data_IF_671094906980
#
_entry.id   IF_671094906980
#
_cell.length_a   1.000
_cell.length_b   1.000
_cell.length_c   1.000
_cell.angle_alpha   90.00
_cell.angle_beta   90.00
_cell.angle_gamma   90.00
#
_symmetry.space_group_name_H-M   'P 1'
#
loop_
_entity.id
_entity.type
_entity.pdbx_description
1 polymer ?
#
# COMPACT_ATOMS: atom_id res chain seq x y z
N UNK A 1 1.22 -6.79 15.48
CA UNK A 1 2.09 -7.40 14.26
C UNK A 1 1.52 -8.55 14.21
N UNK A 2 1.51 -8.94 12.80
CA UNK A 2 0.69 -10.57 12.53
C UNK A 2 2.52 -10.85 11.42
N UNK A 3 2.58 -12.22 11.99
CA UNK A 3 3.77 -13.06 11.39
C UNK A 3 2.48 -14.06 10.59
N UNK A 4 2.61 -13.69 9.01
CA UNK A 4 1.79 -14.22 7.80
C UNK A 4 3.23 -15.20 7.21
N UNK A 5 4.23 -15.52 7.13
CA UNK A 5 4.90 -15.87 6.29
C UNK A 5 6.75 -15.78 6.85
N UNK A 6 6.91 -15.52 8.10
CA UNK A 6 8.44 -15.33 8.46
C UNK A 6 8.86 -16.56 8.71
N UNK A 7 10.28 -17.14 8.18
CA UNK A 7 10.82 -18.34 8.03
C UNK A 7 11.90 -18.49 9.03
N UNK A 8 11.07 -19.20 9.76
CA UNK A 8 11.10 -19.42 11.37
C UNK A 8 10.28 -20.14 11.89
N UNK A 9 11.03 -21.64 12.39
CA UNK A 9 9.85 -22.19 13.30
C UNK A 9 9.69 -21.78 14.92
N UNK A 10 10.51 -20.60 15.24
CA UNK A 10 10.42 -20.38 16.42
C UNK A 10 9.09 -19.35 16.61
N UNK A 11 7.99 -19.17 16.90
CA UNK A 11 7.24 -18.36 17.68
C UNK A 11 8.09 -17.35 17.98
N UNK A 12 6.90 -16.13 17.29
CA UNK A 12 7.61 -14.71 17.85
C UNK A 12 7.10 -13.91 18.71
N UNK A 13 7.18 -13.69 19.78
CA UNK A 13 6.70 -12.82 20.95
C UNK A 13 5.83 -11.66 20.47
N UNK A 14 4.83 -11.68 20.72
CA UNK A 14 3.76 -10.43 20.41
C UNK A 14 3.34 -10.40 19.29
N UNK A 15 3.02 -11.54 18.58
CA UNK A 15 2.94 -10.97 16.74
C UNK A 15 2.02 -12.14 17.08
N UNK A 16 0.50 -11.71 16.22
CA UNK A 16 -0.35 -12.84 16.37
C UNK A 16 0.26 -13.93 15.00
N UNK A 17 0.22 -15.20 15.36
CA UNK A 17 0.53 -16.39 14.35
C UNK A 17 -0.43 -16.27 13.44
N UNK A 18 -0.36 -16.08 11.93
CA UNK A 18 -1.40 -16.85 11.02
C UNK A 18 -0.33 -17.11 10.14
N UNK A 19 0.66 -17.74 9.88
CA UNK A 19 1.91 -18.24 9.54
C UNK A 19 1.46 -19.09 8.04
N UNK A 20 1.57 -19.15 6.66
CA UNK A 20 1.14 -19.77 5.96
C UNK A 20 1.85 -20.83 5.86
N UNK A 21 3.24 -20.20 5.83
CA UNK A 21 4.46 -21.00 5.78
C UNK A 21 5.45 -20.23 5.69
N UNK A 22 7.01 -20.97 6.16
CA UNK A 22 7.98 -20.54 6.12
C UNK A 22 8.57 -19.87 4.45
N UNK A 23 8.29 -18.29 4.67
CA UNK A 23 8.78 -17.68 3.40
C UNK A 23 8.25 -18.45 1.84
N UNK A 24 8.12 -17.35 1.55
CA UNK A 24 7.77 -17.89 -0.06
C UNK A 24 8.77 -17.86 -0.97
N UNK A 25 8.81 -18.71 -2.35
CA UNK A 25 9.49 -19.85 -3.04
C UNK A 25 10.34 -18.47 -4.17
N UNK A 26 11.36 -18.85 -4.15
CA UNK A 26 12.01 -17.91 -5.40
C UNK A 26 11.42 -17.62 -6.88
N UNK A 27 11.26 -16.41 -6.54
CA UNK A 27 10.35 -15.88 -7.92
C UNK A 27 11.23 -15.94 -9.01
N UNK A 28 12.20 -15.94 -9.37
CA UNK A 28 13.31 -16.34 -10.04
C UNK A 28 13.33 -17.63 -10.55
N UNK A 29 12.60 -18.69 -10.06
CA UNK A 29 12.29 -20.17 -10.46
C UNK A 29 10.83 -20.83 -10.38
N UNK A 30 10.27 -20.02 -10.05
CA UNK A 30 9.01 -20.53 -10.06
C UNK A 30 8.01 -19.20 -9.41
N UNK A 31 6.46 -19.43 -9.26
CA UNK A 31 5.48 -18.86 -8.44
C UNK A 31 5.74 -18.90 -7.43
N UNK A 32 5.56 -17.63 -6.47
CA UNK A 32 5.93 -17.49 -4.95
C UNK A 32 5.60 -18.63 -4.08
N UNK A 33 4.12 -18.15 -4.42
CA UNK A 33 3.12 -19.11 -3.62
C UNK A 33 1.94 -19.37 -5.09
N UNK A 34 0.85 -20.72 -3.95
CA UNK A 34 -0.22 -21.27 -4.35
C UNK A 34 -1.19 -19.98 -5.04
N UNK A 35 -2.03 -20.10 -5.54
CA UNK A 35 -3.39 -19.05 -5.66
C UNK A 35 -3.99 -19.35 -4.67
N UNK A 36 -4.19 -20.01 -3.81
CA UNK A 36 -4.81 -20.53 -2.83
C UNK A 36 -4.43 -19.67 -1.51
N UNK A 37 -2.56 -20.07 -1.05
CA UNK A 37 -2.18 -19.17 -0.56
C UNK A 37 -2.08 -17.68 -0.36
N UNK A 38 -2.25 -17.39 -1.62
CA UNK A 38 -2.05 -16.07 -1.82
C UNK A 38 -3.76 -15.46 -1.57
N UNK A 39 -4.39 -15.77 -1.51
CA UNK A 39 -5.91 -16.13 -1.13
C UNK A 39 -6.66 -16.00 0.09
N UNK A 40 -5.48 -17.13 0.99
CA UNK A 40 -5.50 -17.06 2.41
C UNK A 40 -4.67 -15.87 3.12
N UNK A 41 -3.51 -15.58 2.76
CA UNK A 41 -3.04 -14.18 2.90
C UNK A 41 -3.74 -13.27 3.16
N UNK A 42 -4.81 -12.85 1.78
CA UNK A 42 -5.75 -11.72 1.88
C UNK A 42 -7.04 -11.75 2.89
N UNK A 43 -7.15 -13.13 3.04
CA UNK A 43 -8.36 -13.67 3.83
C UNK A 43 -7.98 -12.91 5.39
N UNK A 44 -6.60 -13.45 5.69
CA UNK A 44 -6.00 -13.08 6.82
C UNK A 44 -5.70 -11.67 7.23
N UNK A 45 -5.76 -10.38 6.53
CA UNK A 45 -5.74 -9.37 6.03
C UNK A 45 -6.61 -8.72 6.03
N UNK A 46 -8.09 -9.41 5.21
CA UNK A 46 -9.58 -8.95 6.03
C UNK A 46 -9.99 -9.26 7.04
N UNK A 47 -9.97 -9.93 7.97
CA UNK A 47 -9.84 -10.56 9.12
C UNK A 47 -8.71 -9.25 9.86
N UNK A 48 -8.08 -8.82 9.81
CA UNK A 48 -7.45 -7.90 10.52
C UNK A 48 -8.02 -6.66 10.39
N UNK A 49 -8.53 -6.39 9.54
CA UNK A 49 -9.16 -4.94 9.30
C UNK A 49 -10.39 -5.17 10.01
N UNK A 50 -11.10 -6.14 9.70
CA UNK A 50 -12.43 -6.15 10.38
C UNK A 50 -12.03 -6.51 11.61
N UNK A 51 -11.00 -7.07 13.08
CA UNK A 51 -11.19 -6.96 14.46
C UNK A 51 -10.75 -5.61 14.71
N UNK A 52 -9.64 -4.88 14.09
CA UNK A 52 -9.49 -3.34 14.32
C UNK A 52 -11.04 -2.63 13.76
N UNK A 53 -11.73 -2.79 12.74
CA UNK A 53 -13.44 -2.24 13.14
C UNK A 53 -14.02 -2.81 14.27
N UNK A 54 -14.30 -3.95 14.88
CA UNK A 54 -14.33 -4.64 15.88
C UNK A 54 -14.29 -3.86 16.98
N UNK A 55 -13.03 -3.44 17.36
CA UNK A 55 -12.58 -2.87 18.40
C UNK A 55 -12.76 -1.07 18.20
N UNK A 56 -13.12 -0.74 17.54
CA UNK A 56 -13.60 0.63 17.29
C UNK A 56 -12.63 1.96 16.72
N UNK A 57 -11.69 1.15 15.75
CA UNK A 57 -10.58 2.25 15.42
C UNK A 57 -11.21 2.86 14.12
N UNK A 58 -11.37 3.99 14.00
CA UNK A 58 -11.51 5.29 13.38
C UNK A 58 -10.56 5.38 11.94
N UNK A 59 -9.63 4.71 11.94
CA UNK A 59 -8.32 4.97 11.16
C UNK A 59 -7.39 3.76 11.11
N UNK A 60 -7.34 3.27 9.80
CA UNK A 60 -6.37 2.10 9.52
C UNK A 60 -5.14 2.34 8.87
N UNK A 61 -4.07 2.08 9.21
CA UNK A 61 -2.38 2.04 8.47
C UNK A 61 -1.71 0.64 8.25
N UNK A 62 -0.82 0.64 7.54
CA UNK A 62 -0.72 -0.47 6.71
C UNK A 62 1.29 -0.40 6.83
N UNK A 63 2.06 -1.42 7.29
CA UNK A 63 3.44 -1.60 7.54
C UNK A 63 3.87 -2.89 7.33
N UNK A 64 4.71 -3.31 6.52
CA UNK A 64 5.62 -4.16 6.38
C UNK A 64 7.00 -4.79 6.75
N UNK A 65 7.18 -5.96 7.33
CA UNK A 65 8.72 -6.95 7.32
C UNK A 65 8.80 -7.54 6.49
N UNK A 66 9.65 -7.32 5.52
CA UNK A 66 9.49 -8.92 4.72
C UNK A 66 10.99 -8.62 4.00
N UNK A 67 12.29 -9.56 4.19
CA UNK A 67 13.52 -9.28 4.11
C UNK A 67 13.37 -9.30 2.24
N UNK A 68 13.94 -8.03 1.43
CA UNK A 68 13.83 -8.71 0.11
C UNK A 68 12.31 -8.15 -0.93
N UNK A 69 11.51 -7.75 0.02
CA UNK A 69 10.42 -7.58 -0.11
C UNK A 69 9.85 -6.51 -1.09
N UNK A 70 10.85 -5.03 -1.43
CA UNK A 70 11.36 -4.14 -2.25
C UNK A 70 11.13 -4.65 -3.80
N UNK A 71 11.87 -6.02 -4.08
CA UNK A 71 12.29 -6.86 -5.43
C UNK A 71 10.47 -7.58 -5.69
N UNK A 72 10.15 -7.88 -4.69
CA UNK A 72 8.58 -8.94 -5.32
C UNK A 72 8.02 -7.60 -5.44
N UNK A 73 7.69 -6.33 -4.57
CA UNK A 73 6.75 -5.30 -4.93
C UNK A 73 7.41 -4.98 -6.11
N UNK A 74 8.20 -5.05 -6.69
CA UNK A 74 8.51 -4.11 -8.16
C UNK A 74 8.52 -5.34 -8.97
N UNK A 75 8.19 -6.69 -8.61
CA UNK A 75 7.78 -7.85 -9.98
C UNK A 75 6.29 -7.60 -9.81
N UNK A 76 5.68 -7.55 -8.95
CA UNK A 76 3.84 -7.20 -8.86
C UNK A 76 4.23 -5.46 -9.38
N UNK A 77 4.46 -4.51 -9.14
CA UNK A 77 4.24 -3.30 -10.04
C UNK A 77 4.69 -3.57 -11.59
N UNK A 78 5.65 -4.35 -12.03
CA UNK A 78 5.92 -4.69 -13.29
C UNK A 78 4.62 -5.40 -13.63
N UNK A 79 4.33 -6.53 -12.86
CA UNK A 79 3.31 -7.67 -13.52
C UNK A 79 1.75 -7.16 -13.60
N UNK A 80 1.30 -5.75 -12.76
CA UNK A 80 0.39 -4.98 -12.70
C UNK A 80 -0.27 -4.48 -13.67
N UNK A 81 1.43 -3.42 -14.41
CA UNK A 81 1.39 -2.20 -15.15
C UNK A 81 2.02 -2.26 -16.52
N UNK A 82 2.86 -3.26 -16.12
CA UNK A 82 3.58 -3.33 -17.46
C UNK A 82 4.78 -2.35 -18.25
N UNK A 83 5.12 -1.72 -16.88
CA UNK A 83 6.22 -0.76 -16.87
C UNK A 83 7.41 -1.43 -17.05
N UNK A 84 8.60 -0.19 -17.51
CA UNK A 84 9.81 -0.87 -17.40
C UNK A 84 10.41 -1.34 -16.20
N UNK A 85 11.42 -2.47 -16.40
CA UNK A 85 12.01 -3.05 -15.48
C UNK A 85 12.67 -1.54 -14.57
N UNK A 86 13.66 -0.62 -15.27
CA UNK A 86 14.66 0.42 -15.11
C UNK A 86 13.55 1.37 -14.05
N UNK A 87 12.32 1.50 -14.71
CA UNK A 87 11.07 2.02 -14.29
C UNK A 87 10.42 1.96 -12.62
N UNK A 88 10.57 0.32 -12.40
CA UNK A 88 10.05 -0.24 -10.98
C UNK A 88 11.29 -0.21 -9.89
N UNK A 89 12.36 -0.91 -10.47
CA UNK A 89 13.12 -1.17 -9.52
C UNK A 89 14.39 0.01 -9.19
N UNK A 90 14.24 -0.14 -7.93
CA UNK A 90 14.83 0.87 -6.80
C UNK A 90 15.86 0.47 -6.27
N UNK A 91 16.76 0.99 -5.53
CA UNK A 91 17.89 0.57 -4.74
C UNK A 91 17.63 -0.47 -3.18
N UNK A 92 16.17 0.16 -2.93
CA UNK A 92 15.92 -0.80 -1.62
C UNK A 92 16.48 0.64 -0.62
N UNK A 93 16.86 -0.22 0.86
CA UNK A 93 17.40 -0.24 2.07
C UNK A 93 18.95 0.67 1.94
N UNK A 94 19.59 0.53 0.45
CA UNK A 94 20.67 0.88 0.02
C UNK A 94 21.40 -0.92 -0.82
N UNK A 95 21.92 -0.94 -1.42
CA UNK A 95 22.83 -2.12 -2.22
C UNK A 95 23.73 -1.54 -2.90
N UNK A 96 24.60 -2.54 -2.76
CA UNK A 96 25.73 -2.06 -4.10
C UNK A 96 25.38 -2.37 -5.35
N UNK A 97 26.39 -1.80 -5.98
CA UNK A 97 25.85 -1.67 -8.13
C UNK A 97 25.83 -3.32 -8.37
N UNK A 98 26.32 -4.58 -8.20
CA UNK A 98 26.33 -5.72 -8.39
C UNK A 98 24.96 -6.45 -8.13
N UNK A 99 24.80 -5.82 -6.36
CA UNK A 99 23.45 -6.46 -6.36
C UNK A 99 22.21 -5.42 -6.92
N UNK A 100 22.06 -4.74 -7.26
CA UNK A 100 21.29 -3.74 -7.51
C UNK A 100 20.77 -4.28 -9.28
N UNK A 101 21.81 -4.23 -9.97
CA UNK A 101 22.45 -5.32 -11.58
C UNK A 101 21.42 -6.85 -11.10
N UNK A 102 21.59 -7.44 -10.21
CA UNK A 102 21.05 -8.76 -9.53
C UNK A 102 19.83 -8.47 -9.54
N UNK A 103 19.45 -7.39 -8.75
CA UNK A 103 17.80 -6.87 -8.35
C UNK A 103 17.02 -7.09 -9.96
N UNK A 104 17.62 -5.89 -10.96
CA UNK A 104 16.75 -5.96 -11.89
C UNK A 104 16.52 -7.09 -12.67
N UNK A 105 17.63 -8.44 -12.83
CA UNK A 105 17.59 -9.08 -13.44
C UNK A 105 16.88 -10.55 -13.09
N UNK A 106 16.78 -10.01 -11.77
CA UNK A 106 15.46 -11.25 -10.89
C UNK A 106 14.22 -10.63 -10.80
N UNK A 107 13.39 -9.36 -10.82
CA UNK A 107 12.75 -8.49 -11.33
C UNK A 107 12.01 -9.37 -12.69
N UNK A 108 13.42 -9.29 -13.86
CA UNK A 108 12.98 -9.41 -15.56
C UNK A 108 12.73 -11.20 -15.40
N UNK A 109 13.67 -11.61 -14.78
CA UNK A 109 13.02 -13.21 -15.08
C UNK A 109 12.21 -13.70 -14.26
N UNK A 110 11.69 -13.05 -12.93
CA UNK A 110 10.50 -13.66 -12.34
C UNK A 110 9.25 -13.56 -13.68
N UNK A 111 9.26 -12.18 -14.51
CA UNK A 111 7.94 -11.74 -14.98
C UNK A 111 8.00 -12.91 -16.42
N UNK A 112 9.30 -13.31 -16.52
CA UNK A 112 9.48 -14.20 -17.98
C UNK A 112 8.94 -15.61 -17.37
N UNK A 113 9.42 -16.24 -16.25
CA UNK A 113 9.80 -17.52 -16.05
C UNK A 113 7.71 -17.84 -15.63
N UNK A 114 7.38 -17.16 -14.80
CA UNK A 114 6.06 -17.03 -13.99
C UNK A 114 4.30 -16.50 -15.11
N UNK A 115 5.09 -15.17 -15.91
CA UNK A 115 4.42 -14.99 -16.74
C UNK A 115 2.81 -14.61 -16.47
N UNK A 116 3.21 -13.34 -15.37
CA UNK A 116 1.83 -13.58 -14.56
C UNK A 116 0.62 -12.61 -15.64
N UNK A 117 -0.65 -12.83 -15.11
CA UNK A 117 -1.57 -12.66 -15.66
C UNK A 117 -2.17 -10.93 -15.31
N UNK A 118 -1.73 -10.04 -16.14
CA UNK A 118 -1.88 -8.56 -15.57
C UNK A 118 -3.34 -8.03 -15.35
N UNK A 119 -4.54 -9.44 -15.79
CA UNK A 119 -5.98 -8.93 -16.08
C UNK A 119 -6.24 -9.66 -14.50
N UNK A 120 -5.34 -10.40 -14.12
CA UNK A 120 -5.88 -10.74 -12.84
C UNK A 120 -4.37 -10.33 -11.56
N UNK A 121 -5.22 -9.40 -10.78
CA UNK A 121 -4.32 -8.69 -9.30
C UNK A 121 -3.75 -10.25 -8.48
N UNK A 122 -4.67 -11.06 -8.38
CA UNK A 122 -4.29 -12.06 -7.77
C UNK A 122 -3.41 -13.38 -8.22
N UNK A 123 -3.36 -13.47 -9.46
CA UNK A 123 -2.34 -14.23 -9.78
C UNK A 123 -1.22 -13.67 -9.93
N UNK A 124 -0.81 -12.65 -10.17
CA UNK A 124 0.04 -11.45 -9.92
C UNK A 124 0.95 -11.53 -9.15
N UNK A 125 -0.34 -11.03 -8.12
CA UNK A 125 0.42 -11.37 -6.23
C UNK A 125 1.46 -12.65 -6.23
N UNK A 126 0.24 -13.62 -6.18
CA UNK A 126 0.51 -15.09 -6.19
C UNK A 126 1.62 -15.85 -7.33
N UNK A 127 2.46 -15.44 -8.28
CA UNK A 127 3.01 -15.82 -8.76
C UNK A 127 4.71 -14.79 -8.52
N UNK A 128 4.51 -13.81 -8.12
CA UNK A 128 5.96 -13.23 -8.30
C UNK A 128 5.93 -12.06 -6.76
N UNK A 129 4.67 -11.76 -6.15
CA UNK A 129 4.56 -11.29 -4.57
C UNK A 129 5.46 -11.64 -3.54
N UNK A 130 4.66 -11.65 -2.32
CA UNK A 130 5.06 -12.35 -1.19
C UNK A 130 3.64 -12.16 -0.34
N UNK A 131 3.80 -12.93 0.40
CA UNK A 131 2.62 -12.73 1.77
C UNK A 131 2.41 -11.33 2.93
N UNK A 132 3.30 -11.19 2.53
CA UNK A 132 3.04 -9.47 3.19
C UNK A 132 2.16 -8.65 2.39
N UNK A 133 2.61 -8.82 0.75
CA UNK A 133 2.19 -8.00 0.19
C UNK A 133 0.76 -8.81 0.06
N UNK A 134 0.43 -10.07 0.07
CA UNK A 134 -0.84 -10.52 -0.07
C UNK A 134 -2.01 -10.21 1.23
N UNK A 135 -1.37 -10.08 2.53
CA UNK A 135 -2.03 -9.83 3.93
C UNK A 135 -2.51 -8.17 3.70
N UNK A 136 -1.26 -7.55 2.99
CA UNK A 136 -1.94 -6.08 3.44
C UNK A 136 -3.27 -5.75 1.96
N UNK A 137 -3.12 -6.37 0.94
CA UNK A 137 -4.12 -6.32 0.06
C UNK A 137 -5.14 -6.41 1.18
N UNK A 138 -5.30 -7.97 1.97
CA UNK A 138 -6.15 -8.12 2.65
C UNK A 138 -7.17 -6.71 3.44
N UNK A 139 -5.68 -5.98 3.75
CA UNK A 139 -6.09 -5.13 4.90
C UNK A 139 -6.71 -4.12 4.05
N UNK A 140 -6.36 -3.72 2.91
CA UNK A 140 -7.30 -3.04 2.24
C UNK A 140 -8.36 -2.92 1.94
N UNK A 141 -8.94 -4.24 1.11
CA UNK A 141 -10.18 -4.67 1.11
C UNK A 141 -11.12 -4.76 2.36
N UNK A 142 -10.50 -5.63 3.07
CA UNK A 142 -11.30 -5.30 4.50
C UNK A 142 -11.91 -3.97 5.40
N UNK A 143 -10.53 -2.64 4.91
CA UNK A 143 -10.79 -1.43 5.32
C UNK A 143 -12.07 -1.17 4.48
N UNK A 144 -11.83 -1.09 3.42
CA UNK A 144 -13.05 -0.80 2.43
C UNK A 144 -14.25 -1.04 2.56
N UNK A 145 -14.14 -2.11 3.00
CA UNK A 145 -15.94 -3.16 3.07
C UNK A 145 -16.01 -2.37 4.32
N UNK A 146 -15.26 -2.67 5.24
CA UNK A 146 -16.06 -2.11 6.86
C UNK A 146 -16.05 -0.60 6.95
N UNK A 147 -15.87 0.41 5.79
CA UNK A 147 -15.93 1.72 5.41
C UNK A 147 -14.71 2.59 6.40
N UNK A 148 -13.65 2.16 6.57
CA UNK A 148 -12.71 2.54 7.35
C UNK A 148 -11.52 3.13 6.97
N UNK A 149 -10.94 4.48 6.83
CA UNK A 149 -9.91 5.21 6.02
C UNK A 149 -8.45 4.49 6.53
N UNK A 150 -7.95 4.11 5.27
CA UNK A 150 -6.84 3.35 5.30
C UNK A 150 -5.59 3.90 4.92
N UNK A 151 -4.31 4.37 5.86
CA UNK A 151 -3.41 5.01 5.40
C UNK A 151 -2.31 4.26 4.35
N UNK A 152 -1.71 4.89 3.36
CA UNK A 152 -0.69 4.04 2.67
C UNK A 152 0.34 4.51 3.10
N UNK A 153 1.62 3.55 3.52
CA UNK A 153 2.68 3.99 3.69
C UNK A 153 3.66 4.43 2.42
N UNK A 154 4.88 3.26 1.95
CA UNK A 154 5.64 3.82 1.33
C UNK A 154 5.71 2.92 -0.04
N UNK A 155 6.66 2.51 -0.37
CA UNK A 155 6.17 2.22 -2.02
C UNK A 155 5.73 0.34 -2.21
N UNK A 156 6.20 -0.22 -0.90
CA UNK A 156 5.59 -1.50 -0.93
C UNK A 156 4.48 -1.66 -0.37
N UNK A 157 3.63 -1.18 0.52
CA UNK A 157 2.35 -0.90 0.37
C UNK A 157 1.44 -0.11 -0.33
N UNK A 158 1.89 0.77 -0.92
CA UNK A 158 1.33 1.92 -2.49
C UNK A 158 1.56 0.33 -3.72
N UNK A 159 2.54 -0.93 -3.89
CA UNK A 159 1.86 -1.19 -4.74
C UNK A 159 1.04 -2.38 -4.24
N UNK A 160 0.95 -2.64 -2.84
CA UNK A 160 -0.08 -3.66 -2.32
C UNK A 160 -1.29 -2.97 -2.65
N UNK A 161 -1.48 -1.43 -2.29
CA UNK A 161 -3.04 -0.92 -2.41
C UNK A 161 -3.66 -0.81 -3.58
N UNK A 162 -2.16 -0.96 -4.90
CA UNK A 162 -3.35 -1.05 -6.45
C UNK A 162 -3.47 -2.12 -6.62
N UNK A 163 -2.83 -3.23 -6.43
CA UNK A 163 -3.30 -4.66 -6.23
C UNK A 163 -5.02 -4.78 -5.60
N UNK A 164 -5.03 -4.02 -5.06
CA UNK A 164 -6.53 -3.81 -3.95
C UNK A 164 -7.35 -3.18 -4.74
N UNK A 165 -7.11 -2.25 -5.35
CA UNK A 165 -7.42 -1.44 -6.26
C UNK A 165 -8.09 -1.97 -7.48
N UNK A 166 -7.31 -2.89 -8.39
CA UNK A 166 -7.38 -3.74 -9.14
C UNK A 166 -8.76 -4.49 -9.06
N UNK A 167 -8.30 -5.44 -7.67
CA UNK A 167 -9.57 -6.42 -7.29
C UNK A 167 -11.25 -5.27 -7.03
N UNK A 168 -10.87 -4.70 -6.54
CA UNK A 168 -12.42 -4.14 -6.36
C UNK A 168 -11.81 -2.38 -6.79
N UNK A 169 -11.79 -1.47 -7.35
CA UNK A 169 -12.49 0.23 -7.43
C UNK A 169 -12.44 0.96 -6.47
N UNK A 170 -13.40 0.27 -5.93
CA UNK A 170 -14.18 1.18 -4.43
C UNK A 170 -13.23 1.15 -3.40
N UNK A 171 -11.89 0.47 -3.09
CA UNK A 171 -10.76 0.50 -2.54
C UNK A 171 -10.34 1.86 -2.26
N UNK A 172 -9.98 2.41 -3.62
CA UNK A 172 -9.57 3.55 -3.70
C UNK A 172 -10.16 4.61 -3.11
N UNK A 173 -11.41 5.27 -2.33
CA UNK A 173 -12.27 6.21 -1.80
C UNK A 173 -11.69 5.92 -0.66
N UNK A 174 -11.10 4.76 0.13
CA UNK A 174 -10.62 4.86 1.27
C UNK A 174 -9.02 5.11 1.53
N UNK A 175 -8.70 5.24 0.73
CA UNK A 175 -7.28 5.30 0.61
C UNK A 175 -6.14 7.09 0.85
N UNK A 176 -5.61 6.59 1.77
CA UNK A 176 -4.98 8.13 1.94
C UNK A 176 -3.48 8.10 1.89
N UNK A 177 -2.73 8.69 1.24
CA UNK A 177 -1.45 8.28 0.81
C UNK A 177 -0.68 9.05 1.64
N UNK A 178 0.28 8.93 3.23
CA UNK A 178 1.00 9.50 3.99
C UNK A 178 2.31 10.61 3.03
N UNK A 179 3.12 9.84 2.45
CA UNK A 179 4.84 10.63 2.19
C UNK A 179 5.07 9.89 0.81
N UNK A 180 5.40 10.89 0.41
CA UNK A 180 6.35 10.31 -1.08
C UNK A 180 7.56 9.56 -0.66
N UNK A 181 7.52 8.57 -0.90
CA UNK A 181 8.52 7.21 -0.83
C UNK A 181 9.90 7.56 -1.74
N UNK A 182 10.97 7.40 -1.57
CA UNK A 182 12.19 7.43 -2.22
C UNK A 182 12.23 6.45 -3.13
N UNK A 183 11.46 5.17 -3.41
CA UNK A 183 11.71 3.94 -3.76
C UNK A 183 10.85 4.78 -5.22
N UNK A 184 12.07 4.06 -6.49
CA UNK A 184 11.76 4.88 -7.81
C UNK A 184 10.13 4.56 -8.42
N UNK A 185 9.12 2.97 -8.20
CA UNK A 185 8.45 2.81 -8.87
C UNK A 185 7.22 3.03 -7.96
N UNK A 186 7.60 3.80 -6.86
CA UNK A 186 6.27 4.96 -5.71
C UNK A 186 5.43 5.32 -6.78
N UNK A 187 6.14 6.49 -7.90
CA UNK A 187 5.11 7.32 -8.30
C UNK A 187 5.01 6.67 -9.46
N UNK A 188 5.44 5.40 -10.02
CA UNK A 188 4.04 4.97 -10.57
C UNK A 188 2.80 4.65 -10.31
N UNK A 189 2.62 3.82 -8.82
CA UNK A 189 2.07 3.40 -8.20
C UNK A 189 0.91 4.40 -8.05
N UNK A 190 1.19 5.50 -7.39
CA UNK A 190 1.05 6.95 -6.97
C UNK A 190 0.18 6.96 -8.41
N UNK A 191 0.71 7.42 -9.49
CA UNK A 191 0.32 7.44 -10.72
C UNK A 191 -1.29 6.88 -11.18
N UNK A 192 -0.85 4.98 -11.08
CA UNK A 192 -1.55 4.08 -11.55
C UNK A 192 -2.97 4.18 -10.59
N UNK A 193 -2.92 4.69 -8.97
CA UNK A 193 -3.87 4.82 -8.34
C UNK A 193 -4.90 6.21 -8.48
N UNK A 194 -4.47 7.05 -9.17
CA UNK A 194 -4.00 8.44 -9.15
C UNK A 194 -4.65 9.08 -8.11
N UNK A 195 -3.68 8.84 -6.93
CA UNK A 195 -3.50 9.58 -5.60
C UNK A 195 -2.19 10.87 -5.48
N UNK A 196 -2.08 11.57 -4.57
CA UNK A 196 -1.08 12.37 -4.42
C UNK A 196 -0.48 12.07 -2.82
N UNK A 197 0.74 12.14 -2.81
CA UNK A 197 1.04 11.89 -0.90
C UNK A 197 1.20 13.22 -0.20
N UNK A 198 0.68 13.38 1.03
CA UNK A 198 0.39 14.43 1.73
C UNK A 198 2.00 15.04 1.65
N UNK A 199 2.76 14.52 2.16
CA UNK A 199 3.68 14.83 2.45
C UNK A 199 5.24 14.39 1.44
N UNK A 200 6.33 14.74 1.44
CA UNK A 200 7.97 14.98 1.23
C UNK A 200 8.87 15.06 2.25
N UNK A 201 9.22 13.79 3.09
CA UNK A 201 9.97 14.07 4.47
C UNK A 201 11.21 13.32 3.89
N UNK A 202 11.58 13.31 2.54
CA UNK A 202 12.60 12.08 2.29
C UNK A 202 12.40 10.62 2.62
N UNK A 203 11.36 10.32 3.16
CA UNK A 203 11.57 8.93 3.80
C UNK A 203 11.33 7.50 2.80
N UNK A 204 12.26 6.55 3.34
CA UNK A 204 12.20 5.21 2.66
C UNK A 204 12.42 4.18 3.71
N UNK A 205 12.11 4.10 4.83
CA UNK A 205 11.84 3.29 5.70
C UNK A 205 11.17 1.85 5.67
N UNK A 206 10.14 2.38 5.29
CA UNK A 206 9.00 1.41 5.02
C UNK A 206 8.28 1.32 6.63
N UNK A 207 7.99 -0.16 7.31
CA UNK A 207 7.11 -0.64 8.29
C UNK A 207 6.10 0.52 9.04
N UNK A 208 5.20 0.74 7.87
CA UNK A 208 4.41 1.76 8.50
C UNK A 208 4.58 3.20 9.22
N UNK A 209 6.07 3.61 9.43
CA UNK A 209 6.37 4.97 9.50
C UNK A 209 5.72 5.90 9.14
N UNK A 210 5.20 5.95 8.12
CA UNK A 210 4.34 7.11 7.51
C UNK A 210 2.95 7.36 7.99
N UNK A 211 3.04 6.10 8.37
CA UNK A 211 1.41 6.49 8.85
C UNK A 211 0.88 7.29 10.22
N UNK A 212 2.05 7.41 11.55
CA UNK A 212 1.69 8.02 12.34
C UNK A 212 1.51 9.93 12.17
N UNK A 213 2.62 10.05 11.09
CA UNK A 213 2.69 11.12 10.41
C UNK A 213 1.11 11.51 9.41
N UNK A 214 0.82 10.50 8.52
CA UNK A 214 -0.63 11.21 8.14
C UNK A 214 -1.51 10.89 9.13
N UNK A 215 -1.72 10.50 10.20
CA UNK A 215 -2.83 10.43 11.45
C UNK A 215 -3.09 12.07 12.35
N UNK A 216 -1.54 12.13 12.52
CA UNK A 216 -1.45 13.47 13.29
C UNK A 216 -1.91 14.93 12.12
N UNK A 217 -1.50 14.36 11.00
CA UNK A 217 -2.10 15.48 9.59
C UNK A 217 -3.97 15.29 10.06
N UNK A 218 -4.13 14.35 9.96
CA UNK A 218 -6.30 14.04 9.93
C UNK A 218 -6.31 14.18 11.03
N UNK A 219 -5.69 14.48 11.92
CA UNK A 219 -6.39 14.74 13.11
C UNK A 219 -6.12 16.15 13.47
N UNK A 220 -4.94 16.99 12.88
CA UNK A 220 -5.42 18.14 12.82
C UNK A 220 -6.25 18.93 11.87
N UNK A 221 -6.44 18.11 10.94
CA UNK A 221 -7.51 18.77 9.71
C UNK A 221 -9.02 18.52 10.47
N UNK A 222 -9.20 17.81 11.26
CA UNK A 222 -10.47 17.35 11.95
C UNK A 222 -10.75 18.54 12.99
N UNK A 223 -9.70 19.29 14.20
CA UNK A 223 -9.55 19.52 15.03
C UNK A 223 -9.93 21.34 14.31
N UNK A 224 -9.57 21.87 12.89
CA UNK A 224 -9.31 22.53 12.62
C UNK A 224 -11.39 22.48 12.03
N UNK A 225 -11.52 21.58 11.45
CA UNK A 225 -12.88 21.49 11.12
C UNK A 225 -13.92 21.59 12.53
N UNK A 226 -13.83 20.85 12.92
CA UNK A 226 -14.42 21.26 14.27
C UNK A 226 -14.36 22.28 15.18
N UNK A 227 -13.76 23.13 15.28
CA UNK A 227 -13.14 24.12 16.20
C UNK A 227 -13.40 25.67 15.41
N UNK A 228 -12.92 25.63 14.24
CA UNK A 228 -13.24 26.82 13.35
C UNK A 228 -15.04 27.37 12.91
N UNK A 229 -14.87 28.72 13.37
CA UNK A 229 -16.55 29.05 13.25
C UNK A 229 -16.59 29.61 11.63
N UNK A 230 -18.21 29.17 11.04
CA UNK A 230 -18.31 29.45 10.10
C UNK A 230 -18.16 30.43 9.98
N UNK A 231 -18.77 31.32 8.56
CA UNK A 231 -19.09 32.79 8.40
C UNK A 231 -20.22 33.57 9.28
N UNK A 232 -21.11 32.53 9.40
CA UNK A 232 -22.52 32.55 10.14
C UNK A 232 -22.13 32.87 11.17
N UNK A 233 -21.83 31.33 12.12
CA UNK A 233 -21.02 31.72 13.25
C UNK A 233 -20.16 33.28 13.73
N UNK A 234 -19.13 33.33 12.78
CA UNK A 234 -18.66 34.34 13.15
C UNK A 234 -19.09 35.63 12.86
N UNK A 235 -20.20 36.02 12.19
CA UNK A 235 -21.19 37.25 11.90
C UNK A 235 -20.16 37.81 10.82
N UNK A 236 -19.51 37.12 9.73
CA UNK A 236 -18.96 37.72 8.58
C UNK A 236 -19.94 37.64 7.22
N UNK A 237 -19.83 39.00 7.11
CA UNK A 237 -20.35 38.83 5.12
C UNK A 237 -19.63 38.49 4.50
N UNK A 238 -20.53 37.24 3.89
CA UNK A 238 -19.88 36.41 2.68
C UNK A 238 -20.58 36.84 1.24
N UNK A 239 -21.52 38.23 0.87
CA UNK A 239 -21.84 38.23 0.23
C UNK A 239 -20.67 38.30 -1.30
N UNK A 240 -19.82 39.07 -1.03
CA UNK A 240 -18.75 38.72 -1.84
C UNK A 240 -18.78 37.53 -2.53
N UNK A 241 -18.62 36.80 -1.94
CA UNK A 241 -18.78 35.03 -2.73
C UNK A 241 -19.52 34.70 -3.32
N UNK A 242 -21.01 35.58 -3.53
CA UNK A 242 -22.00 35.00 -4.44
C UNK A 242 -21.34 35.30 -5.96
N UNK A 243 -20.76 36.26 -6.40
CA UNK A 243 -20.10 36.32 -7.16
C UNK A 243 -18.92 35.25 -7.74
N UNK A 244 -18.30 34.77 -6.54
CA UNK A 244 -17.37 33.84 -7.19
C UNK A 244 -17.91 32.23 -7.12
N UNK A 245 -18.74 32.20 -6.46
CA UNK A 245 -20.02 31.01 -6.53
C UNK A 245 -20.86 30.56 -7.67
N UNK A 246 -21.30 32.06 -7.99
CA UNK A 246 -21.65 32.32 -9.59
C UNK A 246 -20.92 31.60 -10.81
N UNK A 247 -19.91 31.63 -11.04
CA UNK A 247 -18.75 32.09 -11.89
C UNK A 247 -18.08 30.30 -11.84
N UNK A 248 -18.42 29.55 -13.13
CA UNK A 248 -18.03 28.05 -13.26
C UNK A 248 -16.04 28.06 -13.15
N UNK A 249 -16.04 29.28 -13.02
CA UNK A 249 -14.55 29.49 -12.90
C UNK A 249 -13.46 29.61 -11.62
N UNK A 250 -14.73 28.25 -10.57
CA UNK A 250 -14.13 28.59 -9.17
C UNK A 250 -13.35 26.87 -9.22
N UNK A 251 -12.12 27.39 -9.65
CA UNK A 251 -10.58 26.28 -9.42
C UNK A 251 -10.49 26.44 -8.09
N UNK A 252 -10.27 25.41 -7.76
CA UNK A 252 -9.99 24.87 -6.31
C UNK A 252 -8.46 24.28 -6.33
#
# INVERSE_FOLDING_TARGET
VVDIGVNTDKKIPGAIDRKIRMGTYNIAKGQAMSYDECVKAMNIGIEMAKNAYEEGYDILGVGEMGIGNTTTSSSVLVGLTGCGIEEAVGKGAGITKEAFEKKKWVVSEAIRVNKPNKNDPVDVVAKVGGFDIAGMIGVFLGAAYYKVPIVIDGFISAVAALAAVRINPLVREYLIPSHCSKEIGYNIAMRELNLEPMINLDMRLGEGSGCPIAFSIVEFSLAMMNNMATFDEAEINDDYLEEVRGEENYIV
#
